data_IF_844184391592
#
_entry.id   IF_844184391592
#
_cell.length_a   1.000
_cell.length_b   1.000
_cell.length_c   1.000
_cell.angle_alpha   90.00
_cell.angle_beta   90.00
_cell.angle_gamma   90.00
#
_symmetry.space_group_name_H-M   'P 1'
#
loop_
_entity.id
_entity.type
_entity.pdbx_description
1 polymer ?
#
# COMPACT_ATOMS: atom_id res chain seq x y z
N UNK A 1 -8.05 -5.47 10.11
CA UNK A 1 -7.32 -6.45 9.41
C UNK A 1 -6.53 -6.25 8.18
N UNK A 2 -5.34 -6.09 8.33
CA UNK A 2 -4.76 -6.35 6.68
C UNK A 2 -4.43 -7.85 6.28
N UNK A 3 -5.08 -8.30 5.18
CA UNK A 3 -4.77 -10.13 4.85
C UNK A 3 -3.59 -9.27 3.96
N UNK A 4 -2.86 -10.38 4.56
CA UNK A 4 -1.08 -10.22 4.04
C UNK A 4 -1.16 -11.49 2.85
N UNK A 5 -1.31 -11.24 1.76
CA UNK A 5 -1.04 -12.44 0.54
C UNK A 5 0.51 -12.52 0.34
N UNK A 6 0.81 -13.20 0.81
CA UNK A 6 2.10 -13.71 0.90
C UNK A 6 2.79 -13.98 -0.56
N UNK A 7 2.82 -13.16 -1.58
CA UNK A 7 3.44 -13.92 -2.72
C UNK A 7 5.34 -14.38 -2.17
N UNK A 8 5.21 -15.45 -2.40
CA UNK A 8 6.80 -15.79 -2.08
C UNK A 8 7.80 -15.70 -3.09
N UNK A 9 8.45 -14.60 -2.63
CA UNK A 9 9.54 -14.22 -3.72
C UNK A 9 10.77 -14.79 -2.63
N UNK A 10 11.75 -15.55 -3.03
CA UNK A 10 12.92 -16.36 -2.65
C UNK A 10 13.86 -14.52 -2.65
N UNK A 11 14.19 -14.15 -1.09
CA UNK A 11 14.71 -12.43 -1.21
C UNK A 11 16.56 -12.99 -1.49
N UNK A 12 17.40 -12.47 -2.17
CA UNK A 12 18.73 -12.57 -2.40
C UNK A 12 19.24 -11.42 -0.66
N UNK A 13 19.89 -12.26 -0.11
CA UNK A 13 20.42 -11.46 1.26
C UNK A 13 20.95 -10.28 1.28
N UNK A 14 20.25 -9.05 1.73
CA UNK A 14 21.31 -8.07 2.17
C UNK A 14 21.68 -7.93 3.65
N UNK A 15 23.07 -7.84 4.06
CA UNK A 15 23.59 -7.83 5.14
C UNK A 15 22.89 -6.62 6.02
N UNK A 16 22.30 -7.00 6.91
CA UNK A 16 21.37 -5.85 7.84
C UNK A 16 22.42 -5.88 9.16
N UNK A 17 22.56 -4.83 10.07
CA UNK A 17 23.53 -5.23 11.10
C UNK A 17 22.83 -5.30 11.98
N UNK A 18 23.21 -6.57 12.79
CA UNK A 18 22.76 -7.81 13.45
C UNK A 18 22.99 -6.96 15.31
N UNK A 19 21.53 -6.33 15.02
CA UNK A 19 21.26 -6.06 16.60
C UNK A 19 19.62 -6.57 16.85
N UNK A 20 19.88 -7.79 17.37
CA UNK A 20 18.84 -9.00 17.59
C UNK A 20 18.34 -7.94 18.55
N UNK A 21 16.56 -8.10 18.68
CA UNK A 21 15.90 -8.45 19.90
C UNK A 21 15.52 -9.49 20.01
N UNK A 22 15.62 -9.76 21.34
CA UNK A 22 15.74 -11.46 22.09
C UNK A 22 13.95 -10.92 21.78
N UNK A 23 13.40 -12.47 21.60
CA UNK A 23 12.20 -12.83 21.77
C UNK A 23 10.90 -12.85 20.65
N UNK A 24 10.76 -13.00 20.04
CA UNK A 24 9.76 -13.14 18.78
C UNK A 24 10.27 -14.00 17.79
N UNK A 25 10.13 -15.30 17.59
CA UNK A 25 10.85 -16.47 16.45
C UNK A 25 10.09 -16.13 14.94
N UNK A 26 9.19 -15.26 14.63
CA UNK A 26 8.50 -14.93 13.53
C UNK A 26 8.41 -13.81 13.14
N UNK A 27 9.14 -13.01 13.17
CA UNK A 27 9.13 -11.89 12.54
C UNK A 27 10.48 -11.71 12.13
N UNK A 28 10.89 -12.23 10.28
CA UNK A 28 11.99 -12.30 9.94
C UNK A 28 12.29 -11.13 9.74
N UNK A 29 13.77 -10.83 9.96
CA UNK A 29 14.52 -9.33 9.61
C UNK A 29 15.01 -9.22 8.11
N UNK A 30 14.34 -9.87 7.47
CA UNK A 30 14.29 -9.35 5.75
C UNK A 30 13.85 -7.97 5.12
N UNK A 31 13.19 -7.22 5.83
CA UNK A 31 12.73 -6.34 5.44
C UNK A 31 13.30 -5.18 5.25
N UNK A 32 14.91 -5.59 5.52
CA UNK A 32 16.07 -4.67 5.13
C UNK A 32 15.94 -4.54 3.43
N UNK A 33 16.03 -5.49 2.53
CA UNK A 33 15.55 -5.62 1.33
C UNK A 33 14.65 -5.04 0.59
N UNK A 34 13.60 -4.48 1.00
CA UNK A 34 11.91 -4.26 0.92
C UNK A 34 11.95 -4.08 -0.47
N UNK A 35 10.66 -4.37 -1.14
CA UNK A 35 10.76 -3.82 -2.59
C UNK A 35 10.78 -2.78 -2.61
N UNK A 36 10.95 -2.36 -4.42
CA UNK A 36 10.57 -0.96 -4.51
C UNK A 36 9.37 -0.03 -4.55
N UNK A 37 8.45 -1.14 -4.77
CA UNK A 37 6.65 -0.95 -4.69
C UNK A 37 6.62 -2.41 -4.48
N UNK A 38 5.19 -2.34 -3.43
CA UNK A 38 4.20 -3.78 -3.07
C UNK A 38 2.82 -3.16 -2.65
N UNK A 39 2.63 -4.09 -3.23
CA UNK A 39 0.76 -4.54 -3.56
C UNK A 39 0.43 -4.99 -2.62
N UNK A 40 -1.01 -3.96 -1.62
CA UNK A 40 -1.47 -4.56 -0.55
C UNK A 40 -2.83 -4.71 -1.26
N UNK A 41 -3.17 -5.50 -0.29
CA UNK A 41 -4.77 -5.98 -0.81
C UNK A 41 -5.56 -5.96 0.64
N UNK A 42 -6.76 -5.68 0.76
CA UNK A 42 -7.66 -6.12 2.02
C UNK A 42 -7.19 -5.24 3.29
N UNK A 43 -6.70 -3.70 2.33
CA UNK A 43 -6.83 -2.56 3.46
C UNK A 43 -8.12 -2.41 3.55
N UNK A 44 -8.37 -2.20 5.15
CA UNK A 44 -9.43 -1.54 5.66
C UNK A 44 -9.11 0.17 5.75
N UNK A 45 -10.38 1.17 5.84
CA UNK A 45 -10.76 2.56 5.59
C UNK A 45 -9.98 2.85 7.58
N UNK A 46 -10.13 3.95 8.00
CA UNK A 46 -9.78 4.61 9.43
C UNK A 46 -10.29 3.91 10.86
N UNK A 47 -11.44 3.61 9.85
CA UNK A 47 -12.77 3.16 10.95
C UNK A 47 -12.59 1.37 11.08
N UNK A 48 -11.88 0.99 10.53
CA UNK A 48 -11.69 -0.37 10.24
C UNK A 48 -13.32 -1.05 10.07
N UNK A 49 -13.92 -2.06 11.11
CA UNK A 49 -15.21 -3.12 11.15
C UNK A 49 -16.58 -1.77 11.06
N UNK A 50 -16.07 -0.79 11.66
CA UNK A 50 -17.19 0.42 12.18
C UNK A 50 -17.87 0.94 10.97
N UNK A 51 -19.01 0.54 10.67
CA UNK A 51 -20.05 1.03 9.35
C UNK A 51 -20.39 2.53 9.99
N UNK A 52 -19.54 3.37 9.22
CA UNK A 52 -19.85 5.21 9.96
C UNK A 52 -19.62 5.78 8.51
N UNK A 53 -19.74 5.08 7.33
CA UNK A 53 -19.41 5.95 6.09
C UNK A 53 -18.02 6.66 5.84
N UNK A 54 -17.09 6.05 6.54
CA UNK A 54 -15.50 6.30 6.64
C UNK A 54 -15.37 5.61 5.75
N UNK A 55 -14.45 6.51 4.38
CA UNK A 55 -14.26 5.92 3.06
C UNK A 55 -12.28 5.67 3.47
N UNK A 56 -11.86 6.59 3.76
CA UNK A 56 -10.59 6.92 3.73
C UNK A 56 -9.75 5.90 4.44
N UNK A 57 -8.51 5.45 4.24
CA UNK A 57 -7.39 4.62 4.56
C UNK A 57 -6.14 5.33 4.94
N UNK A 58 -5.93 7.08 5.38
CA UNK A 58 -4.96 7.71 4.74
C UNK A 58 -4.55 6.84 6.83
N UNK A 59 -5.27 6.92 7.47
CA UNK A 59 -4.59 6.90 8.99
C UNK A 59 -3.69 5.06 9.24
N UNK A 60 -5.02 4.91 8.59
CA UNK A 60 -4.37 2.91 8.35
C UNK A 60 -3.19 3.01 7.63
N UNK A 61 -3.09 3.00 6.60
CA UNK A 61 -1.91 2.99 5.36
C UNK A 61 -0.55 3.93 6.27
N UNK A 62 -0.70 5.10 6.41
CA UNK A 62 0.11 6.00 7.46
C UNK A 62 0.83 4.83 8.93
N UNK A 63 0.04 4.71 9.78
CA UNK A 63 0.63 3.60 10.76
C UNK A 63 1.35 2.41 10.31
N UNK A 64 0.66 1.81 9.01
CA UNK A 64 1.57 0.46 8.51
C UNK A 64 2.88 1.26 8.01
N UNK A 65 3.50 2.14 7.31
CA UNK A 65 4.24 2.61 6.74
C UNK A 65 5.54 2.63 7.98
N UNK A 66 4.63 3.71 9.07
CA UNK A 66 5.36 4.06 10.46
C UNK A 66 5.90 2.53 10.78
N UNK A 67 4.86 1.99 10.74
CA UNK A 67 5.44 0.68 11.44
C UNK A 67 6.48 0.21 11.05
N UNK A 68 6.67 0.00 9.40
CA UNK A 68 7.77 -1.00 8.48
C UNK A 68 8.96 0.18 8.90
N UNK A 69 8.97 1.78 9.31
CA UNK A 69 9.99 2.50 9.09
C UNK A 69 10.80 2.05 10.80
N UNK A 70 10.10 1.87 12.23
CA UNK A 70 10.58 1.56 13.06
C UNK A 70 10.55 0.13 13.36
N UNK A 71 10.30 -0.72 12.30
CA UNK A 71 10.98 -2.14 12.02
C UNK A 71 11.63 -2.14 11.48
N UNK A 72 13.21 -0.65 11.04
CA UNK A 72 13.97 -0.83 10.44
C UNK A 72 13.83 -1.03 9.15
N UNK A 73 12.77 -0.99 8.81
CA UNK A 73 12.56 -0.82 7.02
C UNK A 73 12.44 0.11 6.07
N UNK A 74 12.82 0.14 4.79
CA UNK A 74 12.85 1.82 4.12
C UNK A 74 11.34 2.12 4.41
N UNK A 75 11.38 3.69 4.43
CA UNK A 75 10.65 4.56 4.31
C UNK A 75 9.70 4.75 2.96
N UNK A 76 8.13 4.24 3.15
CA UNK A 76 7.48 3.91 1.80
C UNK A 76 6.24 4.89 1.86
N UNK A 77 6.21 5.85 0.73
CA UNK A 77 4.68 6.72 0.69
C UNK A 77 4.03 5.28 -0.21
N UNK A 78 2.93 6.03 -0.18
CA UNK A 78 1.73 5.09 -0.35
C UNK A 78 0.79 5.47 -1.26
N UNK A 79 -0.37 5.22 -1.94
CA UNK A 79 -1.52 5.60 -3.25
C UNK A 79 -2.61 4.63 -3.17
N UNK A 80 -3.83 5.10 -3.02
CA UNK A 80 -4.95 4.02 -2.78
C UNK A 80 -5.85 4.86 -3.65
N UNK A 81 -7.05 4.39 -4.10
CA UNK A 81 -8.34 4.81 -4.56
C UNK A 81 -9.11 4.24 -3.51
N UNK A 82 -10.00 4.97 -2.58
CA UNK A 82 -11.12 4.94 -1.68
C UNK A 82 -12.78 4.47 -2.59
N UNK A 83 -12.68 3.27 -1.79
CA UNK A 83 -13.87 2.75 -2.90
C UNK A 83 -15.19 3.26 -2.40
N UNK A 84 -16.29 2.84 -2.71
CA UNK A 84 -17.60 3.78 -2.57
C UNK A 84 -17.79 2.72 -0.93
N UNK A 85 -18.71 3.48 -0.48
CA UNK A 85 -18.76 3.03 0.83
C UNK A 85 -19.68 1.76 0.91
N UNK A 86 -19.57 1.00 1.59
CA UNK A 86 -20.40 -0.36 1.79
C UNK A 86 -20.56 -0.82 0.21
N UNK A 87 -19.72 -0.62 -0.51
CA UNK A 87 -19.97 -1.53 -1.72
C UNK A 87 -18.80 -2.44 -2.11
N UNK A 88 -17.66 -2.16 -1.41
CA UNK A 88 -16.21 -3.04 -1.86
C UNK A 88 -16.10 -3.76 -0.73
N UNK A 89 -15.79 -5.16 -0.92
CA UNK A 89 -15.63 -5.93 0.23
C UNK A 89 -16.04 -7.37 0.87
N UNK A 90 -15.78 -7.85 1.50
CA UNK A 90 -16.17 -8.95 2.28
C UNK A 90 -16.91 -8.69 4.00
N UNK A 91 -16.30 -8.02 4.12
CA UNK A 91 -16.52 -7.50 5.88
C UNK A 91 -17.87 -6.70 6.22
N UNK A 92 -18.47 -6.65 6.83
CA UNK A 92 -19.62 -6.11 6.87
C UNK A 92 -19.45 -5.03 7.56
N UNK A 93 -20.22 -3.83 7.11
CA UNK A 93 -19.36 -2.59 7.63
C UNK A 93 -18.21 -2.02 7.09
N UNK A 94 -17.13 -2.42 6.44
CA UNK A 94 -16.06 -2.16 6.25
C UNK A 94 -15.64 -1.60 5.08
N UNK A 95 -14.79 -0.94 4.82
CA UNK A 95 -14.64 -0.25 2.60
C UNK A 95 -13.35 -0.38 2.57
N UNK A 96 -13.40 -1.99 1.93
CA UNK A 96 -11.68 -2.68 2.19
C UNK A 96 -11.30 -2.40 0.11
N UNK A 97 -9.90 -2.33 0.17
CA UNK A 97 -9.59 -1.35 -0.91
C UNK A 97 -7.95 -2.60 -1.02
N UNK A 98 -7.42 -2.43 -2.36
CA UNK A 98 -6.07 -2.46 -2.52
C UNK A 98 -5.77 -1.30 -2.49
N UNK A 99 -4.19 -1.00 -2.28
CA UNK A 99 -3.32 -0.07 -2.01
C UNK A 99 -1.89 -0.49 -2.40
N UNK A 100 -1.11 0.94 -2.97
CA UNK A 100 0.25 0.27 -3.09
C UNK A 100 1.15 1.00 -2.04
N UNK A 101 2.27 0.18 -1.76
CA UNK A 101 3.33 0.68 -0.69
C UNK A 101 4.95 1.24 -2.37
N UNK A 102 5.49 2.25 -2.09
CA UNK A 102 6.11 2.69 -3.52
C UNK A 102 7.61 3.48 -2.30
N UNK A 103 8.99 3.64 -2.49
CA UNK A 103 9.98 4.25 -2.25
C UNK A 103 10.24 5.45 -3.12
N UNK A 104 9.61 6.21 -2.72
CA UNK A 104 9.67 7.68 -2.82
C UNK A 104 11.30 8.17 -3.55
N UNK A 105 11.88 7.36 -2.60
CA UNK A 105 13.52 7.57 -3.47
C UNK A 105 13.74 7.39 -4.68
N UNK A 106 13.05 6.04 -4.99
CA UNK A 106 13.30 5.32 -6.52
C UNK A 106 11.90 5.51 -7.47
N UNK A 107 10.65 5.66 -7.13
CA UNK A 107 9.16 6.08 -8.03
C UNK A 107 8.62 7.10 -7.69
N UNK A 108 8.03 7.72 -8.54
CA UNK A 108 6.67 9.07 -8.24
C UNK A 108 5.78 8.33 -8.75
N UNK A 109 4.48 8.90 -8.40
CA UNK A 109 3.75 8.86 -9.35
C UNK A 109 3.88 9.78 -10.62
N UNK A 110 2.95 10.01 -11.25
CA UNK A 110 3.20 10.61 -12.98
C UNK A 110 2.54 11.75 -12.25
N UNK A 111 3.21 13.39 -12.57
CA UNK A 111 2.58 14.12 -12.18
C UNK A 111 1.49 14.82 -13.14
N UNK A 112 0.68 15.40 -12.50
CA UNK A 112 -0.78 16.00 -13.27
C UNK A 112 -0.54 15.09 -13.59
N UNK A 113 -1.36 14.09 -13.43
CA UNK A 113 -2.50 12.73 -13.86
C UNK A 113 -3.37 13.08 -13.53
N UNK A 114 -4.53 12.83 -14.45
CA UNK A 114 -5.71 12.87 -13.46
C UNK A 114 -6.17 11.76 -12.41
N UNK A 115 -6.76 11.91 -11.01
CA UNK A 115 -6.62 10.70 -10.31
C UNK A 115 -8.00 10.02 -10.84
N UNK A 116 -7.76 9.30 -11.13
CA UNK A 116 -9.29 8.53 -11.27
C UNK A 116 -10.31 7.81 -10.04
N UNK A 117 -11.45 8.29 -9.75
CA UNK A 117 -12.50 7.29 -8.41
C UNK A 117 -12.69 5.92 -8.58
N UNK A 118 -13.23 5.51 -8.10
CA UNK A 118 -13.89 3.90 -7.39
C UNK A 118 -14.88 3.16 -8.81
N UNK A 119 -15.46 4.43 -9.27
CA UNK A 119 -16.08 3.91 -10.92
C UNK A 119 -15.71 4.80 -11.80
N UNK A 120 -14.34 5.33 -12.15
CA UNK A 120 -13.88 5.82 -13.16
C UNK A 120 -13.28 5.37 -13.75
N UNK A 121 -13.39 4.82 -15.55
CA UNK A 121 -12.69 4.10 -16.35
C UNK A 121 -11.83 4.92 -16.52
N UNK A 122 -10.35 4.58 -16.63
CA UNK A 122 -8.92 5.56 -16.29
C UNK A 122 -8.33 4.89 -17.34
N UNK A 123 -7.75 5.43 -18.98
CA UNK A 123 -6.73 4.75 -19.86
C UNK A 123 -5.42 5.25 -19.64
N UNK A 124 -4.57 4.49 -20.01
CA UNK A 124 -3.43 5.29 -20.00
C UNK A 124 -2.54 5.01 -21.38
N UNK A 125 -2.30 6.83 -21.87
CA UNK A 125 -2.23 7.22 -23.13
C UNK A 125 -0.29 7.30 -23.21
N UNK A 126 -0.13 7.35 -24.15
CA UNK A 126 1.38 8.06 -24.80
C UNK A 126 1.24 9.31 -25.16
N UNK A 127 1.70 10.40 -24.55
CA UNK A 127 1.14 12.19 -25.14
C UNK A 127 2.65 12.74 -25.54
N UNK A 128 3.49 12.43 -26.87
CA UNK A 128 4.83 12.84 -27.09
C UNK A 128 5.70 12.10 -26.72
N UNK A 129 5.39 10.78 -26.37
CA UNK A 129 6.57 9.96 -25.67
C UNK A 129 6.63 9.74 -24.28
N UNK A 130 5.70 10.25 -23.69
CA UNK A 130 5.31 10.66 -22.23
C UNK A 130 3.71 9.99 -21.73
N UNK A 131 4.29 8.50 -20.86
CA UNK A 131 2.98 7.87 -20.23
C UNK A 131 2.28 9.41 -19.67
N UNK A 132 0.97 8.89 -19.62
CA UNK A 132 0.02 10.06 -18.81
C UNK A 132 -1.45 9.22 -18.75
N UNK A 133 -2.31 9.42 -17.97
CA UNK A 133 -3.53 8.90 -17.82
C UNK A 133 -4.83 9.93 -18.37
N UNK A 134 -5.82 9.47 -18.66
CA UNK A 134 -6.96 10.00 -19.33
C UNK A 134 -8.40 9.40 -18.91
N UNK A 135 -9.31 9.98 -18.03
CA UNK A 135 -10.80 9.48 -18.12
C UNK A 135 -11.35 8.82 -19.35
N UNK A 136 -12.07 7.86 -19.12
CA UNK A 136 -12.66 7.59 -20.65
C UNK A 136 -13.98 8.25 -20.64
#
# INVERSE_FOLDING_TARGET
MVSSNRMLNRYPSCNAPTNKIPDHPHFDESLCCLYNIMFLQEIQDNSGPTDDGEVSANLTLTALVEAIAKAGGVSYNFTEIPPVDGQDGGQPGGNIRTAYLYRPEKLRLVQDAPVGGPIDSVEVVDRDGKVSLRPN
#
